data_IF_169875376156
#
_entry.id   IF_169875376156
#
_cell.length_a   1.000
_cell.length_b   1.000
_cell.length_c   1.000
_cell.angle_alpha   90.00
_cell.angle_beta   90.00
_cell.angle_gamma   90.00
#
_symmetry.space_group_name_H-M   'P 1'
#
loop_
_entity.id
_entity.type
_entity.pdbx_description
1 polymer ?
#
# COMPACT_ATOMS: atom_id res chain seq x y z
N UNK A 1 28.25 -16.47 5.84
CA UNK A 1 27.85 -15.61 5.77
C UNK A 1 27.58 -14.71 5.15
N UNK A 2 26.50 -14.06 4.74
CA UNK A 2 25.46 -12.88 4.23
C UNK A 2 25.44 -11.24 4.16
N UNK A 3 25.37 -10.35 3.46
CA UNK A 3 24.65 -9.07 3.69
C UNK A 3 23.63 -9.51 2.90
N UNK A 4 22.90 -8.22 3.91
CA UNK A 4 21.16 -8.12 3.93
C UNK A 4 20.89 -6.49 3.47
N UNK A 5 21.21 -6.20 2.34
CA UNK A 5 20.82 -4.76 2.93
C UNK A 5 19.46 -4.09 1.90
N UNK A 6 18.89 -2.48 2.82
CA UNK A 6 17.60 -2.13 2.17
C UNK A 6 18.23 -1.39 1.00
N UNK A 7 17.16 -1.19 -0.05
CA UNK A 7 17.60 -0.02 -1.14
C UNK A 7 16.31 0.54 -1.22
N UNK A 8 16.13 1.87 -1.62
CA UNK A 8 17.02 3.10 -0.47
C UNK A 8 17.48 2.54 0.57
N UNK A 9 18.95 3.25 1.32
CA UNK A 9 19.95 4.34 -0.07
C UNK A 9 20.22 3.60 -0.24
N UNK A 10 20.47 3.81 -1.79
CA UNK A 10 21.51 3.36 -2.71
C UNK A 10 22.75 3.45 -2.61
N UNK A 11 23.57 4.30 -1.67
CA UNK A 11 25.30 4.56 -1.24
C UNK A 11 24.93 3.60 -0.34
N UNK A 12 24.67 3.33 0.66
CA UNK A 12 24.47 2.58 1.78
C UNK A 12 24.50 0.79 1.44
N UNK A 13 23.19 0.57 0.25
CA UNK A 13 23.49 -0.76 -0.15
C UNK A 13 24.28 -1.33 -0.84
N UNK A 14 24.89 0.14 -2.46
CA UNK A 14 26.26 0.11 -2.51
C UNK A 14 27.46 -0.48 -2.26
N UNK A 15 27.46 0.25 -1.23
CA UNK A 15 28.75 -0.20 -0.21
C UNK A 15 29.06 -1.56 0.81
N UNK A 16 27.51 -1.74 0.72
CA UNK A 16 27.35 -3.22 1.19
C UNK A 16 27.49 -4.17 0.28
N UNK A 17 27.07 -4.04 -0.91
CA UNK A 17 27.26 -5.09 -2.36
C UNK A 17 29.30 -5.18 -2.73
N UNK A 18 29.28 -3.58 -2.70
CA UNK A 18 31.25 -4.22 -3.10
C UNK A 18 31.87 -4.29 -1.90
N UNK A 19 31.54 -4.47 -1.08
CA UNK A 19 31.80 -5.22 0.44
C UNK A 19 31.90 -6.56 0.68
N UNK A 20 30.26 -7.57 0.10
CA UNK A 20 29.90 -8.41 -0.11
C UNK A 20 31.09 -9.47 -1.37
N UNK A 21 31.43 -8.37 -2.42
CA UNK A 21 32.01 -8.97 -3.23
C UNK A 21 33.69 -8.72 -3.07
N UNK A 22 34.00 -7.85 -2.80
CA UNK A 22 35.26 -8.23 -2.12
C UNK A 22 35.65 -9.08 -1.23
N UNK A 23 34.45 -9.83 -0.46
CA UNK A 23 34.78 -10.71 0.53
C UNK A 23 34.53 -12.14 -0.03
N UNK A 24 33.71 -12.21 -1.52
CA UNK A 24 33.82 -13.29 -1.85
C UNK A 24 32.35 -13.87 -1.27
N UNK A 25 31.38 -13.28 -0.76
CA UNK A 25 30.43 -13.34 0.26
C UNK A 25 28.75 -12.89 -0.67
N UNK A 26 27.48 -13.72 -0.76
CA UNK A 26 26.74 -13.51 -1.03
C UNK A 26 25.89 -12.48 -0.59
N UNK A 27 25.24 -10.90 -1.39
CA UNK A 27 24.78 -10.28 -1.21
C UNK A 27 22.98 -10.11 -1.47
N UNK A 28 22.38 -9.75 -0.82
CA UNK A 28 20.64 -9.82 -0.85
C UNK A 28 20.41 -8.28 -0.50
N UNK A 29 20.05 -7.96 -2.07
CA UNK A 29 18.76 -6.51 -2.05
C UNK A 29 17.70 -6.67 -1.41
N UNK A 30 17.50 -5.75 -1.09
CA UNK A 30 16.31 -5.64 0.08
C UNK A 30 15.24 -4.23 -0.60
N UNK A 31 14.54 -4.46 -2.08
CA UNK A 31 13.91 -3.15 -2.95
C UNK A 31 12.49 -2.74 -2.29
N UNK A 32 12.70 -1.44 -1.53
CA UNK A 32 11.34 -0.84 -1.06
C UNK A 32 10.96 -0.41 -1.72
N UNK A 33 11.84 0.67 -1.99
CA UNK A 33 11.46 1.79 -3.41
C UNK A 33 12.74 2.20 -4.69
N UNK A 34 12.47 2.45 -5.46
CA UNK A 34 12.54 2.16 -6.76
C UNK A 34 13.45 4.17 -6.90
N UNK A 35 14.34 3.87 -6.38
CA UNK A 35 15.34 5.52 -6.52
C UNK A 35 16.45 5.40 -7.79
N UNK A 36 16.53 5.89 -8.74
CA UNK A 36 15.72 7.61 -8.76
C UNK A 36 14.43 7.70 -8.97
N UNK A 37 13.67 6.40 -10.12
CA UNK A 37 12.62 6.62 -10.55
C UNK A 37 11.76 7.41 -9.90
N UNK A 38 11.10 7.54 -8.45
CA UNK A 38 10.33 7.66 -7.48
C UNK A 38 10.63 9.07 -7.35
N UNK A 39 11.98 9.67 -7.53
CA UNK A 39 12.11 10.56 -7.30
C UNK A 39 11.83 12.11 -8.10
N UNK A 40 11.76 11.52 -9.67
CA UNK A 40 10.93 12.19 -10.58
C UNK A 40 9.74 12.60 -10.13
N UNK A 41 8.90 11.79 -9.60
CA UNK A 41 7.64 11.99 -9.48
C UNK A 41 7.62 13.60 -9.03
N UNK A 42 8.90 13.53 -7.80
CA UNK A 42 9.17 14.90 -6.66
C UNK A 42 9.56 16.58 -7.82
N UNK A 43 10.08 15.94 -9.16
CA UNK A 43 11.30 16.70 -9.45
C UNK A 43 11.49 16.17 -10.82
N UNK A 44 10.77 16.75 -11.89
CA UNK A 44 10.61 16.22 -13.49
C UNK A 44 11.03 17.36 -14.15
N UNK A 45 12.08 18.63 -13.90
CA UNK A 45 12.63 18.59 -14.91
C UNK A 45 13.69 18.08 -16.53
N UNK A 46 13.08 17.90 -17.26
CA UNK A 46 14.09 16.99 -18.19
C UNK A 46 15.39 17.83 -18.18
N UNK A 47 16.44 16.73 -18.36
CA UNK A 47 18.08 17.04 -18.22
C UNK A 47 18.42 17.56 -17.05
N UNK A 48 18.00 18.73 -16.33
CA UNK A 48 18.40 19.03 -14.67
C UNK A 48 17.79 17.62 -14.01
N UNK A 49 16.95 16.98 -13.73
CA UNK A 49 16.58 16.01 -12.87
C UNK A 49 17.55 14.77 -13.23
N UNK A 50 17.93 14.09 -14.76
CA UNK A 50 18.84 13.50 -14.93
C UNK A 50 20.17 13.94 -14.90
N UNK A 51 20.73 14.96 -14.14
CA UNK A 51 21.79 15.39 -14.06
C UNK A 51 21.96 15.46 -12.51
N UNK A 52 21.23 15.75 -12.12
CA UNK A 52 20.56 15.42 -10.00
C UNK A 52 20.78 14.19 -9.89
N UNK A 53 20.20 12.82 -10.33
CA UNK A 53 19.68 11.80 -10.34
C UNK A 53 20.82 10.81 -10.56
N UNK A 54 21.61 11.44 -11.40
CA UNK A 54 22.72 10.40 -11.71
C UNK A 54 23.57 9.63 -10.83
N UNK A 55 24.00 10.05 -9.49
CA UNK A 55 24.54 9.42 -8.40
C UNK A 55 24.22 8.14 -8.06
N UNK A 56 22.77 8.50 -7.72
CA UNK A 56 21.60 7.42 -6.92
C UNK A 56 21.28 6.61 -8.29
N UNK A 57 21.03 6.51 -9.57
CA UNK A 57 21.35 5.52 -10.69
C UNK A 57 22.34 5.01 -10.13
N UNK A 58 23.61 5.23 -10.56
CA UNK A 58 24.97 4.74 -10.93
C UNK A 58 24.70 3.33 -9.65
N UNK A 59 24.95 3.97 -8.46
CA UNK A 59 24.96 3.33 -7.28
C UNK A 59 23.45 2.31 -6.97
N UNK A 60 22.43 2.40 -7.51
CA UNK A 60 21.15 1.67 -8.08
C UNK A 60 22.18 0.41 -8.91
N UNK A 61 22.84 0.85 -9.70
CA UNK A 61 23.05 -0.06 -11.26
C UNK A 61 24.23 -0.56 -10.16
N UNK A 62 25.11 -0.24 -9.77
CA UNK A 62 26.23 -1.30 -8.77
C UNK A 62 25.79 -2.32 -7.96
N UNK A 63 24.59 -1.87 -6.93
CA UNK A 63 24.15 -2.92 -6.54
C UNK A 63 23.54 -3.67 -7.26
N UNK A 64 22.57 -3.53 -8.13
CA UNK A 64 21.98 -4.54 -9.01
C UNK A 64 23.11 -5.20 -10.20
N UNK A 65 24.21 -5.12 -10.20
CA UNK A 65 25.39 -5.46 -10.69
C UNK A 65 25.71 -6.62 -10.28
N UNK A 66 25.85 -6.40 -8.62
CA UNK A 66 26.86 -6.97 -7.54
C UNK A 66 25.57 -8.34 -6.52
N UNK A 67 24.45 -8.05 -7.10
CA UNK A 67 23.68 -8.44 -6.30
C UNK A 67 23.83 -10.44 -6.41
N UNK A 68 23.49 -10.98 -5.48
CA UNK A 68 23.10 -12.39 -5.60
C UNK A 68 22.09 -12.82 -5.27
N UNK A 69 20.93 -12.65 -5.24
CA UNK A 69 19.50 -12.12 -5.01
C UNK A 69 18.71 -11.18 -4.72
N UNK A 70 17.36 -10.83 -4.73
CA UNK A 70 17.01 -9.65 -4.50
C UNK A 70 15.46 -10.22 -3.86
N UNK A 71 14.86 -9.39 -3.00
CA UNK A 71 13.39 -9.20 -2.09
C UNK A 71 13.11 -8.05 -2.55
N UNK A 72 11.89 -8.04 -3.18
CA UNK A 72 11.04 -7.11 -3.26
C UNK A 72 9.36 -6.70 -2.83
N UNK A 73 9.32 -5.25 -2.60
CA UNK A 73 7.81 -5.41 -1.70
C UNK A 73 7.11 -5.61 -2.99
N UNK A 74 6.71 -5.86 -4.46
CA UNK A 74 6.30 -6.28 -5.36
C UNK A 74 6.83 -6.78 -6.62
N UNK A 75 6.54 -7.65 -7.08
CA UNK A 75 6.82 -8.17 -8.59
C UNK A 75 7.57 -7.10 -9.04
N UNK A 76 7.14 -6.34 -9.39
CA UNK A 76 8.12 -5.20 -10.26
C UNK A 76 9.25 -4.61 -9.45
N UNK A 77 9.38 -4.90 -8.18
CA UNK A 77 10.59 -4.25 -7.49
C UNK A 77 11.36 -5.26 -7.90
N UNK A 78 11.20 -6.91 -6.99
CA UNK A 78 11.48 -7.63 -6.88
C UNK A 78 12.52 -8.16 -8.31
N UNK A 79 12.01 -7.77 -9.50
CA UNK A 79 12.46 -8.00 -10.99
C UNK A 79 13.18 -6.93 -11.48
N UNK A 80 13.30 -5.84 -10.67
CA UNK A 80 13.99 -4.17 -11.46
C UNK A 80 15.59 -4.69 -11.71
N UNK A 81 16.04 -5.47 -11.01
CA UNK A 81 17.77 -5.51 -11.29
C UNK A 81 17.47 -5.92 -12.51
N UNK A 82 17.11 -6.56 -13.30
CA UNK A 82 17.09 -7.65 -14.28
C UNK A 82 17.67 -6.16 -15.34
N UNK A 83 16.65 -5.11 -14.89
CA UNK A 83 16.90 -3.85 -15.87
C UNK A 83 18.49 -3.36 -16.32
N UNK A 84 19.16 -3.73 -15.29
CA UNK A 84 20.61 -3.62 -15.16
C UNK A 84 21.74 -4.58 -15.19
N UNK A 85 21.55 -5.64 -15.52
CA UNK A 85 22.36 -6.70 -15.72
C UNK A 85 21.62 -8.29 -16.52
N UNK A 86 22.95 -9.00 -17.06
CA UNK A 86 22.16 -10.09 -17.81
C UNK A 86 22.11 -11.20 -17.43
N UNK A 87 22.95 -11.49 -16.18
CA UNK A 87 22.85 -12.49 -14.94
C UNK A 87 21.68 -13.01 -14.55
N UNK A 88 21.58 -13.76 -14.45
CA UNK A 88 20.39 -14.73 -13.95
C UNK A 88 20.28 -14.14 -12.48
N UNK A 89 19.44 -13.87 -11.20
CA UNK A 89 19.74 -14.20 -9.78
C UNK A 89 18.06 -14.54 -9.52
N UNK A 90 18.26 -15.01 -7.98
CA UNK A 90 16.99 -15.68 -7.04
C UNK A 90 16.52 -14.37 -7.10
N UNK A 91 15.05 -14.28 -7.09
CA UNK A 91 14.45 -13.37 -6.48
C UNK A 91 13.23 -13.80 -6.01
N UNK A 92 12.32 -13.17 -5.20
CA UNK A 92 10.98 -13.19 -4.41
C UNK A 92 10.52 -11.93 -4.25
N UNK A 93 9.14 -12.10 -4.40
CA UNK A 93 8.37 -10.98 -3.83
C UNK A 93 7.97 -11.14 -2.54
N UNK A 94 8.18 -10.27 -1.78
CA UNK A 94 7.28 -10.13 -0.53
C UNK A 94 6.81 -9.01 0.07
N UNK A 95 5.54 -8.95 0.19
CA UNK A 95 5.15 -7.38 -0.23
C UNK A 95 4.88 -7.25 1.12
N UNK A 96 4.82 -5.74 2.00
CA UNK A 96 5.33 -5.57 3.08
C UNK A 96 4.07 -5.93 3.63
N UNK A 97 4.06 -6.76 4.70
CA UNK A 97 2.96 -7.65 5.26
C UNK A 97 2.73 -7.04 6.58
N UNK A 98 1.71 -7.57 7.61
CA UNK A 98 1.40 -6.98 8.76
C UNK A 98 1.45 -7.79 9.46
N UNK A 99 1.77 -7.64 11.19
CA UNK A 99 1.32 -9.00 12.15
C UNK A 99 -0.08 -9.14 12.32
N UNK A 100 -1.11 -10.27 11.64
CA UNK A 100 -2.37 -10.79 11.71
C UNK A 100 -2.78 -11.16 12.73
N UNK A 101 -2.03 -11.61 13.83
CA UNK A 101 -2.33 -11.70 15.17
C UNK A 101 -2.82 -10.81 15.64
N UNK A 102 -1.59 -9.72 16.35
CA UNK A 102 -1.67 -8.22 16.33
C UNK A 102 -3.08 -7.57 16.11
N UNK A 103 -3.40 -7.67 14.77
CA UNK A 103 -4.59 -7.23 14.24
C UNK A 103 -5.84 -7.71 14.52
N UNK A 104 -6.22 -8.63 14.83
CA UNK A 104 -6.84 -9.47 15.25
C UNK A 104 -7.17 -9.61 16.64
N UNK A 105 -6.27 -9.26 17.68
CA UNK A 105 -6.78 -8.52 19.06
C UNK A 105 -6.75 -7.55 19.38
N UNK A 106 -6.07 -6.75 18.37
CA UNK A 106 -6.47 -5.39 18.45
C UNK A 106 -8.08 -5.18 18.27
N UNK A 107 -8.45 -6.24 17.13
CA UNK A 107 -10.06 -6.00 16.94
C UNK A 107 -10.92 -6.57 18.08
N UNK A 108 -10.16 -7.62 19.07
CA UNK A 108 -11.26 -8.48 20.11
C UNK A 108 -10.79 -7.66 21.25
N UNK A 109 -10.05 -6.86 21.37
CA UNK A 109 -9.65 -6.12 22.33
C UNK A 109 -10.45 -4.69 21.97
N UNK A 110 -10.46 -3.91 21.20
CA UNK A 110 -11.48 -2.78 20.70
C UNK A 110 -12.90 -2.90 20.57
N UNK A 111 -13.52 -4.14 20.64
CA UNK A 111 -14.82 -4.33 19.89
C UNK A 111 -16.48 -3.55 20.77
N UNK A 112 -16.07 -3.45 21.91
CA UNK A 112 -16.94 -2.58 22.68
C UNK A 112 -16.56 -1.15 22.58
N UNK A 113 -15.63 -0.55 21.93
CA UNK A 113 -15.01 1.22 21.77
C UNK A 113 -15.09 1.24 20.33
N UNK A 114 -15.34 0.72 19.23
CA UNK A 114 -15.77 1.06 18.20
C UNK A 114 -17.44 0.13 17.86
N UNK A 115 -18.04 0.80 18.12
CA UNK A 115 -19.57 0.27 17.92
C UNK A 115 -20.04 1.32 16.66
N UNK A 116 -20.36 0.58 15.57
CA UNK A 116 -21.04 1.11 14.66
C UNK A 116 -22.83 1.28 14.83
N UNK A 117 -23.09 2.49 14.43
CA UNK A 117 -24.70 2.47 14.22
C UNK A 117 -25.45 2.20 13.95
N UNK A 118 -26.37 1.50 13.93
CA UNK A 118 -27.02 0.58 13.36
C UNK A 118 -28.24 1.55 11.87
N UNK A 119 -27.80 1.35 10.72
CA UNK A 119 -28.13 1.61 9.36
C UNK A 119 -26.99 2.72 9.18
N UNK A 120 -25.67 2.08 9.76
CA UNK A 120 -24.85 3.39 9.18
C UNK A 120 -23.94 2.27 7.94
N UNK A 121 -23.56 2.81 7.25
CA UNK A 121 -22.48 2.14 6.13
C UNK A 121 -21.20 3.18 5.93
N UNK A 122 -20.02 2.23 6.67
CA UNK A 122 -18.92 3.30 6.73
C UNK A 122 -18.13 3.01 5.79
N UNK A 123 -17.09 3.63 5.21
CA UNK A 123 -16.09 3.69 3.97
C UNK A 123 -14.90 4.17 4.74
N UNK A 124 -14.20 3.66 4.52
CA UNK A 124 -12.86 3.89 5.92
C UNK A 124 -11.59 3.84 5.08
N UNK A 125 -10.70 5.20 5.20
CA UNK A 125 -9.38 4.99 4.89
C UNK A 125 -8.72 5.19 6.45
N UNK A 126 -7.88 4.91 6.28
CA UNK A 126 -6.23 4.89 7.35
C UNK A 126 -5.22 4.91 6.72
N UNK A 127 -4.59 6.02 7.03
CA UNK A 127 -2.95 6.47 6.60
C UNK A 127 -3.07 7.94 7.12
N UNK A 128 -1.72 8.76 6.00
CA UNK A 128 -1.22 10.02 6.24
C UNK A 128 -1.78 10.92 5.30
N UNK A 129 -2.27 12.03 5.97
CA UNK A 129 -3.13 13.06 5.06
C UNK A 129 -2.17 13.96 4.18
N UNK A 130 -1.61 13.53 2.87
CA UNK A 130 -0.61 13.92 2.33
C UNK A 130 -0.76 13.92 1.12
N UNK A 131 0.28 14.68 0.20
CA UNK A 131 0.53 14.80 -0.86
C UNK A 131 -0.12 13.69 -1.93
N UNK A 132 1.20 12.27 -1.65
CA UNK A 132 0.16 11.14 -2.53
C UNK A 132 -1.01 10.50 -2.36
N UNK A 133 -1.36 10.97 -1.32
CA UNK A 133 -2.98 10.58 -1.25
C UNK A 133 -4.08 11.47 -2.05
N UNK A 134 -5.10 11.15 -2.62
CA UNK A 134 -5.96 12.16 -3.65
C UNK A 134 -7.38 11.79 -2.13
N UNK A 135 -7.34 12.43 -1.20
CA UNK A 135 -9.18 12.38 0.12
C UNK A 135 -9.26 13.54 -0.47
N UNK A 136 -9.18 14.31 -1.39
CA UNK A 136 -10.28 15.52 -1.87
C UNK A 136 -11.31 15.03 -2.44
N UNK A 137 -10.80 13.72 -3.58
CA UNK A 137 -11.59 13.20 -4.29
C UNK A 137 -12.56 12.19 -3.55
N UNK A 138 -12.31 11.28 -2.39
CA UNK A 138 -12.71 10.60 -2.03
C UNK A 138 -14.02 11.67 -0.98
N UNK A 139 -13.59 12.49 -0.42
CA UNK A 139 -14.74 13.83 0.18
C UNK A 139 -15.60 14.02 -0.26
N UNK A 140 -15.75 14.84 -1.99
CA UNK A 140 -16.21 14.70 -3.06
C UNK A 140 -17.21 13.54 -3.62
N UNK A 141 -16.77 12.34 -3.34
CA UNK A 141 -17.72 11.05 -3.52
C UNK A 141 -18.11 10.90 -2.85
N UNK A 142 -17.91 11.15 -1.09
CA UNK A 142 -18.80 10.66 0.02
C UNK A 142 -20.10 11.56 -0.31
N UNK A 143 -19.65 12.85 -0.75
CA UNK A 143 -20.97 13.91 -0.88
C UNK A 143 -21.39 13.08 -2.05
N UNK A 144 -21.09 13.02 -3.17
CA UNK A 144 -22.25 12.73 -4.07
C UNK A 144 -23.31 11.38 -3.61
N UNK A 145 -22.62 10.62 -2.90
CA UNK A 145 -23.16 9.20 -2.84
C UNK A 145 -24.10 9.36 -1.39
N UNK A 146 -23.91 10.19 -0.71
CA UNK A 146 -24.69 10.68 0.34
C UNK A 146 -25.89 10.39 0.24
N UNK A 147 -26.80 11.09 -0.87
CA UNK A 147 -28.28 10.92 -1.12
C UNK A 147 -28.82 9.72 -1.93
N UNK A 148 -27.59 8.30 -2.38
CA UNK A 148 -27.80 7.36 -2.67
C UNK A 148 -27.62 6.04 -2.12
N UNK A 149 -26.62 6.33 -0.52
CA UNK A 149 -26.37 5.53 0.67
C UNK A 149 -26.82 5.49 1.92
N UNK A 150 -28.25 5.26 2.34
CA UNK A 150 -28.17 5.40 3.52
C UNK A 150 -27.32 5.42 4.25
N UNK A 151 -27.34 6.34 5.66
CA UNK A 151 -26.27 6.10 6.42
C UNK A 151 -24.88 6.32 6.34
N UNK A 152 -24.21 6.76 5.05
CA UNK A 152 -23.01 6.62 4.48
C UNK A 152 -22.33 6.89 5.61
N UNK A 153 -20.81 6.88 5.85
CA UNK A 153 -20.26 7.76 6.79
C UNK A 153 -18.66 7.53 6.30
N UNK A 154 -17.68 8.46 5.67
CA UNK A 154 -16.98 8.32 5.10
C UNK A 154 -16.01 8.30 6.91
N UNK A 155 -14.97 7.80 7.11
CA UNK A 155 -14.38 7.31 8.46
C UNK A 155 -13.10 7.78 7.50
N UNK A 156 -11.80 8.85 8.33
CA UNK A 156 -10.41 9.27 8.01
C UNK A 156 -9.76 8.96 9.18
N UNK A 157 -9.05 7.94 9.17
CA UNK A 157 -8.12 7.99 10.42
C UNK A 157 -6.73 8.42 9.49
N UNK A 158 -5.92 9.37 10.92
CA UNK A 158 -4.85 9.69 10.63
C UNK A 158 -4.60 10.77 10.55
N UNK A 159 -3.34 11.16 10.45
CA UNK A 159 -3.35 12.84 10.46
C UNK A 159 -1.79 13.38 9.33
N UNK A 160 -2.16 14.43 9.12
CA UNK A 160 -0.96 14.95 8.68
C UNK A 160 -0.98 16.50 7.35
N UNK A 161 -0.19 16.80 6.69
CA UNK A 161 -0.40 18.40 6.62
C UNK A 161 -1.62 18.57 5.86
N UNK A 162 -2.41 17.83 5.39
CA UNK A 162 -3.72 17.97 4.13
C UNK A 162 -5.20 18.06 4.93
N UNK A 163 -4.65 17.78 6.18
CA UNK A 163 -6.03 17.36 7.13
C UNK A 163 -6.72 18.95 7.39
N UNK A 164 -6.41 20.36 7.32
CA UNK A 164 -7.10 21.27 7.74
C UNK A 164 -7.44 21.19 6.47
N UNK A 165 -7.41 21.73 5.27
CA UNK A 165 -7.55 21.71 3.97
C UNK A 165 -8.55 20.59 3.87
N UNK A 166 -8.55 19.35 3.94
CA UNK A 166 -9.74 18.59 3.79
C UNK A 166 -10.81 18.81 5.26
N UNK A 167 -10.73 18.90 5.71
CA UNK A 167 -11.69 19.07 7.02
C UNK A 167 -12.54 20.52 6.35
N UNK A 168 -11.96 21.92 5.78
CA UNK A 168 -12.11 22.79 5.36
C UNK A 168 -13.01 22.24 4.04
N UNK A 169 -12.45 21.40 3.20
CA UNK A 169 -13.39 20.71 2.15
C UNK A 169 -15.10 20.24 2.16
N UNK A 170 -15.00 19.49 3.33
CA UNK A 170 -15.69 18.69 3.54
C UNK A 170 -16.86 19.72 4.27
N UNK A 171 -16.88 20.49 5.24
CA UNK A 171 -17.56 21.10 5.92
C UNK A 171 -17.98 22.28 4.95
N UNK A 172 -17.31 23.02 3.69
CA UNK A 172 -17.85 23.50 2.86
C UNK A 172 -19.16 22.91 1.67
N UNK A 173 -18.66 21.67 1.35
CA UNK A 173 -19.62 20.75 0.71
C UNK A 173 -20.66 20.27 1.64
N UNK A 174 -20.93 20.15 2.64
CA UNK A 174 -21.35 19.39 3.78
C UNK A 174 -21.10 17.68 3.34
N UNK A 175 -20.35 17.24 3.26
CA UNK A 175 -19.85 16.03 3.21
C UNK A 175 -19.62 15.03 4.34
N UNK A 176 -20.69 14.29 3.84
CA UNK A 176 -20.98 12.96 5.94
C UNK A 176 -19.23 12.37 5.44
N UNK A 177 -18.15 12.92 5.88
CA UNK A 177 -16.90 12.63 6.76
C UNK A 177 -16.91 12.90 8.21
N UNK A 178 -16.06 11.91 9.04
CA UNK A 178 -15.66 12.38 9.97
C UNK A 178 -13.79 11.87 9.90
N UNK A 179 -13.30 12.78 10.51
CA UNK A 179 -12.08 13.24 10.48
C UNK A 179 -11.66 12.77 12.23
N UNK A 180 -10.68 11.15 12.50
CA UNK A 180 -10.70 10.59 13.73
C UNK A 180 -9.03 11.23 14.31
N UNK A 181 -8.61 11.56 13.50
CA UNK A 181 -7.20 11.69 13.85
C UNK A 181 -6.60 10.54 14.07
N UNK A 182 -5.22 10.51 14.48
CA UNK A 182 -4.37 9.73 14.59
C UNK A 182 -4.82 8.62 15.86
N UNK A 183 -4.95 7.71 15.40
CA UNK A 183 -5.23 6.25 16.14
C UNK A 183 -4.40 5.50 16.27
N UNK A 184 -3.98 4.69 17.49
CA UNK A 184 -3.60 3.81 17.48
C UNK A 184 -3.49 2.40 17.03
N UNK A 185 -2.68 1.66 16.64
CA UNK A 185 -2.74 0.24 15.67
C UNK A 185 -3.88 -0.87 16.10
N UNK A 186 -4.02 -1.25 17.37
CA UNK A 186 -4.97 -2.31 18.22
C UNK A 186 -6.48 -1.15 17.59
N UNK A 187 -6.44 -0.22 18.12
CA UNK A 187 -7.95 0.19 17.84
C UNK A 187 -8.26 1.03 15.92
N UNK A 188 -6.97 1.33 15.72
CA UNK A 188 -7.08 0.94 13.83
C UNK A 188 -7.91 -0.18 13.41
N UNK A 189 -7.25 -1.49 13.67
CA UNK A 189 -7.92 -2.17 13.21
C UNK A 189 -8.94 -2.66 13.70
N UNK A 190 -9.84 -2.43 15.08
CA UNK A 190 -11.18 -2.28 15.23
C UNK A 190 -12.08 -1.59 14.46
N UNK A 191 -11.46 -0.36 14.22
CA UNK A 191 -11.85 0.42 13.16
C UNK A 191 -12.11 0.12 11.56
N UNK A 192 -10.88 -0.64 10.91
CA UNK A 192 -11.54 -1.09 9.66
C UNK A 192 -12.33 -2.44 9.66
N UNK A 193 -12.09 -3.49 11.04
CA UNK A 193 -12.73 -4.77 10.91
C UNK A 193 -14.59 -4.04 11.10
N UNK A 194 -14.47 -3.11 11.84
CA UNK A 194 -16.16 -2.39 11.95
C UNK A 194 -16.96 -1.67 10.44
N UNK A 195 -15.94 -1.69 9.97
CA UNK A 195 -15.87 -0.89 8.51
C UNK A 195 -16.86 -1.82 7.41
N UNK A 196 -17.52 -1.17 6.59
CA UNK A 196 -18.17 -1.79 5.23
C UNK A 196 -16.97 -2.15 3.92
N UNK A 197 -16.58 -1.13 3.86
CA UNK A 197 -14.84 -1.37 2.59
C UNK A 197 -14.11 -0.36 3.37
N UNK A 198 -13.28 -0.50 2.34
CA UNK A 198 -11.75 0.60 2.61
C UNK A 198 -11.58 1.06 1.10
N UNK A 199 -10.96 2.23 1.03
CA UNK A 199 -10.38 2.80 0.13
C UNK A 199 -9.16 3.33 0.46
N UNK A 200 -8.01 2.45 -0.67
CA UNK A 200 -6.82 2.93 -0.98
C UNK A 200 -6.82 4.41 -1.84
N UNK A 201 -7.32 5.52 -1.45
CA UNK A 201 -6.58 6.59 -2.41
C UNK A 201 -5.58 7.18 -2.50
N UNK A 202 -5.78 7.11 -3.70
CA UNK A 202 -3.94 7.53 -4.04
C UNK A 202 -3.88 8.62 -5.70
N UNK A 203 -3.61 9.35 -5.83
CA UNK A 203 -3.11 10.62 -6.66
C UNK A 203 -2.73 9.86 -7.84
N UNK A 204 -3.01 10.35 -9.46
CA UNK A 204 -2.46 10.08 -10.47
C UNK A 204 -1.01 9.84 -10.59
N UNK A 205 -0.96 9.29 -10.97
CA UNK A 205 0.94 9.04 -11.23
C UNK A 205 2.03 8.16 -9.44
N UNK A 206 0.79 7.74 -8.75
CA UNK A 206 1.93 8.11 -7.54
C UNK A 206 2.85 6.54 -7.70
N UNK A 207 3.95 6.68 -7.50
CA UNK A 207 5.12 5.91 -7.34
C UNK A 207 5.12 4.09 -6.72
N UNK A 208 3.74 4.32 -6.04
CA UNK A 208 4.12 3.41 -4.87
C UNK A 208 3.28 1.98 -6.00
N UNK A 209 4.08 0.91 -6.19
CA UNK A 209 3.15 -0.38 -6.55
C UNK A 209 2.64 -0.48 -5.31
N UNK A 210 3.11 -1.35 -3.88
CA UNK A 210 1.83 -1.73 -3.00
C UNK A 210 2.48 -0.94 -2.06
N UNK A 211 0.88 0.25 -1.42
CA UNK A 211 1.47 0.60 -0.23
C UNK A 211 1.47 0.05 0.92
N UNK A 212 1.81 0.15 2.30
CA UNK A 212 1.89 -0.52 3.65
C UNK A 212 0.36 -0.99 4.21
N UNK A 213 -0.33 0.21 3.65
CA UNK A 213 -1.90 -0.02 4.01
C UNK A 213 -2.72 -1.31 3.79
N UNK A 214 -2.02 -1.82 2.62
CA UNK A 214 -3.26 -2.66 2.20
C UNK A 214 -2.86 -4.42 2.90
N UNK A 215 -2.17 -4.45 3.40
CA UNK A 215 -1.84 -5.85 5.10
C UNK A 215 -3.27 -5.66 5.62
N UNK A 216 -3.41 -4.40 6.06
CA UNK A 216 -4.52 -3.99 7.65
C UNK A 216 -5.95 -3.91 6.36
N UNK A 217 -5.66 -3.19 5.26
CA UNK A 217 -6.95 -3.52 4.67
C UNK A 217 -7.67 -4.60 4.17
N UNK A 218 -6.94 -5.75 3.78
CA UNK A 218 -6.97 -6.99 3.60
C UNK A 218 -7.53 -8.08 4.88
N UNK A 219 -6.48 -7.62 6.18
CA UNK A 219 -6.74 -8.49 7.07
C UNK A 219 -7.85 -7.97 7.73
N UNK A 220 -8.61 -6.87 7.49
CA UNK A 220 -9.96 -6.33 8.19
C UNK A 220 -11.00 -7.25 7.36
N UNK A 221 -10.85 -8.19 6.24
CA UNK A 221 -12.28 -9.42 5.73
C UNK A 221 -13.25 -8.04 4.95
N UNK A 222 -12.71 -7.15 4.49
CA UNK A 222 -13.89 -6.22 3.93
C UNK A 222 -13.02 -6.14 2.44
N UNK A 223 -14.37 -5.38 1.15
CA UNK A 223 -14.02 -5.16 0.42
C UNK A 223 -13.39 -3.65 0.18
N UNK A 224 -12.01 -3.82 -0.88
CA UNK A 224 -11.37 -2.40 -1.11
C UNK A 224 -11.86 -1.98 -2.56
N UNK A 225 -11.72 -0.44 -2.49
CA UNK A 225 -11.87 0.89 -3.50
C UNK A 225 -10.28 0.94 -3.64
N UNK A 226 -9.90 0.95 -5.11
CA UNK A 226 -8.55 0.96 -4.86
C UNK A 226 -8.06 1.91 -6.18
N UNK A 227 -7.67 3.44 -6.18
CA UNK A 227 -7.30 4.32 -6.99
C UNK A 227 -6.03 4.32 -7.56
N UNK A 228 -5.12 3.65 -6.85
CA UNK A 228 -3.45 3.59 -7.14
C UNK A 228 -3.33 2.92 -8.99
N UNK A 229 -2.82 3.35 -9.55
CA UNK A 229 -2.25 2.67 -10.96
C UNK A 229 -1.50 1.13 -11.31
N UNK A 230 -0.56 1.18 -10.19
CA UNK A 230 0.20 0.18 -10.25
C UNK A 230 -0.64 -1.21 -11.10
N UNK A 231 0.02 -1.43 -12.41
CA UNK A 231 -0.43 -2.48 -13.01
C UNK A 231 -0.37 -3.83 -12.58
N UNK A 232 0.38 -3.93 -11.79
CA UNK A 232 0.81 -5.19 -11.15
C UNK A 232 -0.45 -5.39 -9.98
N UNK A 233 -0.85 -4.21 -8.94
CA UNK A 233 -1.91 -4.44 -8.41
C UNK A 233 -3.10 -4.30 -8.34
N UNK A 234 -3.05 -3.24 -9.53
CA UNK A 234 -4.61 -3.32 -10.23
C UNK A 234 -5.26 -4.57 -10.86
N UNK A 235 -4.25 -5.80 -11.48
CA UNK A 235 -4.48 -7.01 -11.83
C UNK A 235 -4.66 -8.15 -10.46
N UNK A 236 -4.20 -7.85 -9.49
CA UNK A 236 -3.96 -8.45 -8.59
C UNK A 236 -5.71 -8.53 -7.46
N UNK A 237 -6.10 -7.31 -7.60
CA UNK A 237 -7.45 -6.64 -7.46
C UNK A 237 -8.56 -7.18 -8.24
N UNK A 238 -7.99 -7.47 -9.25
CA UNK A 238 -9.52 -8.44 -10.33
C UNK A 238 -9.67 -9.55 -10.10
N UNK A 239 -7.93 -10.04 -10.14
CA UNK A 239 -8.06 -11.39 -10.41
C UNK A 239 -7.92 -12.07 -9.16
N UNK A 240 -7.81 -11.96 -8.00
CA UNK A 240 -8.34 -12.19 -6.88
C UNK A 240 -9.43 -12.04 -5.90
N UNK A 241 -10.13 -10.98 -6.86
CA UNK A 241 -11.58 -10.25 -6.40
C UNK A 241 -11.77 -10.09 -5.22
N UNK A 242 -10.96 -8.74 -4.63
CA UNK A 242 -11.27 -8.74 -3.16
C UNK A 242 -11.76 -7.29 -3.28
N UNK A 243 -11.62 -6.35 -4.15
CA UNK A 243 -11.99 -5.48 -4.47
C UNK A 243 -12.76 -4.78 -5.82
N UNK A 244 -12.26 -3.29 -5.65
CA UNK A 244 -12.95 -2.41 -7.29
C UNK A 244 -11.32 -1.43 -7.52
N UNK A 245 -11.05 -1.56 -9.04
CA UNK A 245 -10.05 -0.43 -9.07
C UNK A 245 -11.56 0.89 -10.12
N UNK A 246 -10.68 1.98 -9.80
CA UNK A 246 -11.40 2.66 -9.76
C UNK A 246 -10.14 3.81 -10.52
N UNK A 247 -10.31 4.90 -11.38
CA UNK A 247 -9.39 5.82 -11.56
C UNK A 247 -9.03 6.79 -10.79
N UNK A 248 -7.99 6.86 -10.43
CA UNK A 248 -7.34 8.38 -9.77
C UNK A 248 -8.21 9.93 -10.18
N UNK A 249 -8.54 10.68 -9.19
CA UNK A 249 -9.26 11.99 -9.62
C UNK A 249 -10.40 11.56 -9.62
N UNK A 250 -11.36 10.65 -10.03
CA UNK A 250 -12.14 10.37 -10.72
C UNK A 250 -13.77 10.39 -9.40
N UNK A 251 -14.02 11.55 -8.89
CA UNK A 251 -15.18 11.50 -7.73
C UNK A 251 -16.31 10.36 -8.18
N UNK A 252 -16.54 10.84 -9.31
CA UNK A 252 -17.91 10.06 -9.80
C UNK A 252 -17.56 8.66 -9.97
N UNK A 253 -16.64 7.78 -10.61
CA UNK A 253 -16.33 6.52 -10.92
C UNK A 253 -16.13 6.16 -9.17
N UNK A 254 -15.71 6.81 -8.29
CA UNK A 254 -15.42 6.45 -6.89
C UNK A 254 -16.76 6.34 -5.96
N UNK A 255 -17.79 7.15 -6.84
CA UNK A 255 -19.25 7.47 -6.25
C UNK A 255 -19.97 6.23 -6.35
N UNK A 256 -19.48 5.94 -8.08
CA UNK A 256 -20.51 4.35 -8.49
C UNK A 256 -20.25 3.23 -7.96
N UNK A 257 -18.67 3.33 -7.43
CA UNK A 257 -18.19 2.00 -7.06
C UNK A 257 -18.59 1.75 -5.82
N UNK A 258 -18.81 2.87 -4.92
CA UNK A 258 -19.35 3.00 -3.03
C UNK A 258 -20.74 2.75 -3.14
N UNK A 259 -21.40 3.39 -4.37
CA UNK A 259 -22.99 2.95 -4.16
C UNK A 259 -22.90 1.18 -4.70
N UNK A 260 -22.32 0.95 -5.31
CA UNK A 260 -22.36 -0.81 -5.82
C UNK A 260 -22.53 -1.27 -4.85
N UNK A 261 -21.31 -0.88 -4.09
CA UNK A 261 -20.54 -2.11 -3.19
C UNK A 261 -21.72 -1.71 -1.90
N UNK A 262 -22.34 -1.23 -1.70
CA UNK A 262 -23.04 -0.32 -0.50
C UNK A 262 -24.87 -1.30 -0.90
N UNK A 263 -24.97 -1.59 -2.02
CA UNK A 263 -26.10 -2.00 -2.58
C UNK A 263 -25.89 -3.49 -2.60
N UNK A 264 -24.75 -4.25 -2.79
CA UNK A 264 -24.45 -5.68 -2.61
C UNK A 264 -23.66 -6.16 -1.54
N UNK A 265 -24.45 -6.48 -0.48
CA UNK A 265 -23.93 -6.84 0.74
C UNK A 265 -23.57 -8.45 0.28
N UNK A 266 -24.18 -9.42 -0.32
CA UNK A 266 -23.47 -10.67 -0.64
C UNK A 266 -22.54 -10.55 -1.53
N UNK A 267 -21.84 -9.39 -2.31
CA UNK A 267 -20.91 -9.55 -2.95
C UNK A 267 -19.83 -8.99 -2.08
N UNK A 268 -19.92 -7.89 -1.43
CA UNK A 268 -19.11 -7.42 -0.22
C UNK A 268 -18.36 -8.63 0.51
N UNK A 269 -19.47 -9.29 1.42
CA UNK A 269 -19.18 -10.62 2.13
C UNK A 269 -17.99 -11.66 1.08
N UNK A 270 -18.54 -12.31 -0.14
CA UNK A 270 -17.45 -12.64 -1.09
C UNK A 270 -16.09 -11.66 -1.04
N UNK A 271 -16.20 -11.03 -1.74
CA UNK A 271 -15.22 -9.74 -1.62
C UNK A 271 -14.21 -10.04 -0.24
N UNK A 272 -14.93 -10.01 0.88
CA UNK A 272 -13.91 -9.47 2.28
C UNK A 272 -13.75 -10.96 2.35
N UNK A 273 -14.25 -11.85 2.38
CA UNK A 273 -13.43 -13.44 2.80
C UNK A 273 -12.49 -13.57 1.85
N UNK A 274 -12.08 -13.25 0.22
CA UNK A 274 -11.08 -13.24 -0.49
C UNK A 274 -10.15 -12.15 -0.21
N UNK A 275 -10.50 -11.07 0.69
CA UNK A 275 -9.47 -10.13 1.02
C UNK A 275 -8.73 -10.55 2.54
N UNK A 276 -9.39 -11.36 2.92
CA UNK A 276 -9.18 -12.13 4.41
C UNK A 276 -8.52 -13.35 4.18
N UNK A 277 -8.60 -14.31 3.03
CA UNK A 277 -7.50 -15.28 2.61
C UNK A 277 -6.09 -14.98 2.07
N UNK A 278 -6.48 -13.54 1.23
CA UNK A 278 -4.98 -13.17 0.96
C UNK A 278 -4.12 -12.57 1.85
N UNK A 279 -4.99 -11.51 2.86
CA UNK A 279 -4.28 -11.58 3.71
C UNK A 279 -3.13 -12.92 4.56
N UNK A 280 -3.82 -13.24 5.13
CA UNK A 280 -2.73 -14.47 5.25
C UNK A 280 -2.11 -15.33 4.79
N UNK A 281 -2.31 -15.41 3.77
CA UNK A 281 -1.29 -16.03 2.98
C UNK A 281 -0.03 -15.18 2.64
N UNK A 282 -0.16 -13.84 1.94
CA UNK A 282 0.49 -13.30 1.41
C UNK A 282 0.99 -11.39 2.07
N UNK A 283 0.30 -11.20 3.43
CA UNK A 283 0.70 -10.53 3.92
C UNK A 283 0.75 -10.01 5.32
N UNK A 284 0.15 -11.74 5.87
CA UNK A 284 1.28 -12.37 7.20
C UNK A 284 2.37 -12.35 7.38
N UNK A 285 3.04 -11.55 8.56
CA UNK A 285 4.80 -11.48 8.49
C UNK A 285 5.02 -12.87 8.34
N UNK A 286 4.47 -13.42 9.27
CA UNK A 286 4.35 -14.72 10.40
C UNK A 286 4.99 -16.07 9.43
N UNK A 287 4.50 -15.57 8.18
CA UNK A 287 4.32 -16.94 6.93
C UNK A 287 4.79 -16.15 5.25
N UNK A 288 4.66 -14.83 4.64
CA UNK A 288 5.23 -14.43 3.79
C UNK A 288 6.70 -14.28 3.77
N UNK A 289 7.26 -13.80 5.10
CA UNK A 289 9.04 -13.44 5.62
C UNK A 289 9.70 -14.94 5.42
N UNK A 290 9.09 -15.99 5.58
CA UNK A 290 9.53 -17.62 5.00
C UNK A 290 10.38 -17.18 3.82
N UNK A 291 9.71 -16.91 3.03
CA UNK A 291 10.42 -16.74 1.85
C UNK A 291 11.46 -15.84 1.82
N UNK A 292 11.73 -15.20 2.47
CA UNK A 292 13.06 -14.48 2.45
C UNK A 292 14.15 -15.23 3.15
N UNK A 293 14.11 -16.07 4.15
CA UNK A 293 14.88 -17.38 4.74
C UNK A 293 15.27 -18.59 3.83
N UNK A 294 14.26 -18.49 3.08
CA UNK A 294 14.79 -20.01 2.19
C UNK A 294 15.62 -19.35 0.99
N UNK A 295 15.36 -17.85 0.47
CA UNK A 295 16.04 -17.39 -0.03
C UNK A 295 17.47 -17.32 0.46
N UNK A 296 17.79 -16.93 1.39
CA UNK A 296 18.78 -16.96 1.68
C UNK A 296 19.76 -18.33 1.88
N UNK A 297 18.84 -19.32 2.45
CA UNK A 297 19.38 -20.23 2.81
C UNK A 297 19.83 -20.94 1.19
N UNK A 298 19.32 -21.00 0.29
CA UNK A 298 19.68 -21.01 -0.73
C UNK A 298 20.71 -20.78 -1.77
N UNK A 299 20.83 -19.43 -1.09
CA UNK A 299 22.36 -18.52 -1.38
C UNK A 299 23.57 -19.28 -0.81
N UNK A 300 23.84 -19.62 0.52
CA UNK A 300 24.47 -20.04 1.30
C UNK A 300 24.94 -21.47 1.42
#
# INVERSE_FOLDING_TARGET
DLIYAEIPPNDVARVCAETAHEHGIPFVADVNDLWPEAMRMLVNVPVVSDIAFRPFARDAHRVYELLSGAVGTSDEYAARPAADREEPYEHVTVYVGNNLAAFDEGVRENADAVVKPAGEFWATYAGTLGASYDLSTLVQAAKLAESQVSGLRVKILGDGPDRDQLTELASSIGAPVDFLGYIPYDRMAAWLAASDITVNSLVHGAAQSIVTKIGDYLAAGIPMINTGESPEFCAKVEADGFGVNVAPGNASELTQAIVKLAAHSSSRKIMGAKARDIACRQFDQAHSYQAIVELIRNLL
#
